data_IF_718367258974
#
_entry.id   IF_718367258974
#
_cell.length_a   1.000
_cell.length_b   1.000
_cell.length_c   1.000
_cell.angle_alpha   90.00
_cell.angle_beta   90.00
_cell.angle_gamma   90.00
#
_symmetry.space_group_name_H-M   'P 1'
#
loop_
_entity.id
_entity.type
_entity.pdbx_description
1 polymer ?
#
# COMPACT_ATOMS: atom_id res chain seq x y z
N UNK A 1 10.61 -12.98 5.74
CA UNK A 1 9.41 -11.86 6.42
C UNK A 1 8.82 -11.25 5.56
N UNK A 2 7.76 -10.94 6.63
CA UNK A 2 6.75 -10.01 5.36
C UNK A 2 6.34 -8.27 5.65
N UNK A 3 6.52 -7.04 4.51
CA UNK A 3 6.54 -5.63 5.46
C UNK A 3 5.06 -5.84 4.79
N UNK A 4 4.07 -4.51 5.56
CA UNK A 4 3.22 -4.50 5.11
C UNK A 4 2.84 -3.18 5.32
N UNK A 5 2.02 -2.04 4.71
CA UNK A 5 1.75 -1.03 4.92
C UNK A 5 0.51 -0.76 4.29
N UNK A 6 -0.44 0.16 4.86
CA UNK A 6 -1.42 1.18 4.28
C UNK A 6 -0.89 2.35 3.27
N UNK A 7 -1.16 2.12 2.14
CA UNK A 7 -0.97 3.19 1.06
C UNK A 7 -1.92 4.28 0.90
N UNK A 8 -1.52 5.48 0.90
CA UNK A 8 -2.46 6.45 0.44
C UNK A 8 -2.58 6.63 -1.60
N UNK A 9 -3.34 6.24 -1.94
CA UNK A 9 -3.20 6.43 -3.62
C UNK A 9 -2.24 6.71 -4.20
N UNK A 10 -2.10 8.50 -3.51
CA UNK A 10 -1.00 9.34 -4.54
C UNK A 10 0.60 8.89 -3.92
N UNK A 11 1.15 8.36 -2.78
CA UNK A 11 1.99 7.37 -2.40
C UNK A 11 2.03 6.22 -2.71
N UNK A 12 1.08 5.56 -3.34
CA UNK A 12 1.32 3.94 -4.05
C UNK A 12 2.69 3.89 -5.24
N UNK A 13 2.63 4.73 -5.64
CA UNK A 13 3.64 4.84 -6.84
C UNK A 13 5.07 4.90 -6.58
N UNK A 14 5.21 5.48 -5.27
CA UNK A 14 6.59 5.52 -4.51
C UNK A 14 7.01 3.89 -3.38
N UNK A 15 5.90 3.68 -3.10
CA UNK A 15 6.18 1.92 -2.75
C UNK A 15 6.09 1.14 -3.64
N UNK A 16 5.92 1.27 -4.71
CA UNK A 16 5.69 -0.27 -6.01
C UNK A 16 7.40 0.47 -6.73
N UNK A 17 8.05 0.98 -6.05
CA UNK A 17 9.72 1.57 -6.83
C UNK A 17 10.35 0.52 -5.96
N UNK A 18 9.82 0.27 -4.17
CA UNK A 18 10.78 -0.46 -3.50
C UNK A 18 10.11 -1.75 -3.14
N UNK A 19 9.39 -2.06 -4.26
CA UNK A 19 8.63 -3.76 -4.56
C UNK A 19 7.88 -3.92 -3.78
N UNK A 20 7.00 -2.95 -3.23
CA UNK A 20 5.85 -3.05 -2.40
C UNK A 20 4.34 -3.41 -3.52
N UNK A 21 3.48 -4.20 -3.70
CA UNK A 21 2.55 -4.57 -3.93
C UNK A 21 1.33 -4.63 -3.68
N UNK A 22 0.05 -3.81 -4.17
CA UNK A 22 -0.81 -3.68 -3.45
C UNK A 22 -1.75 -5.27 -3.46
N UNK A 23 -2.47 -5.42 -2.22
CA UNK A 23 -2.85 -6.25 -1.40
C UNK A 23 -4.42 -6.49 -1.46
N UNK A 24 -5.27 -6.85 -1.76
CA UNK A 24 -6.64 -6.86 -1.16
C UNK A 24 -7.50 -6.03 -1.59
N UNK A 25 -8.34 -4.89 -1.46
CA UNK A 25 -9.50 -3.85 -1.80
C UNK A 25 -9.02 -2.49 -1.23
N UNK A 26 -9.88 -1.48 -2.24
CA UNK A 26 -9.15 -0.20 -1.85
C UNK A 26 -10.24 0.28 -0.27
N UNK A 27 -9.81 1.03 0.63
CA UNK A 27 -10.60 1.67 2.18
C UNK A 27 -10.46 2.88 1.88
N UNK A 28 -11.09 3.41 3.13
CA UNK A 28 -10.82 4.91 3.37
C UNK A 28 -10.68 4.79 4.87
N UNK A 29 -9.60 5.78 4.93
CA UNK A 29 -8.97 6.30 6.60
C UNK A 29 -9.08 7.78 6.37
N UNK A 30 -9.82 8.26 7.82
CA UNK A 30 -9.72 9.49 7.51
C UNK A 30 -9.95 10.49 6.79
N UNK A 31 -11.28 10.06 5.76
CA UNK A 31 -11.37 10.53 4.27
C UNK A 31 -10.50 10.64 2.95
N UNK A 32 -9.31 9.58 3.17
CA UNK A 32 -8.37 9.67 2.51
C UNK A 32 -8.73 7.89 1.52
N UNK A 33 -8.06 8.23 0.15
CA UNK A 33 -8.08 6.45 -0.17
C UNK A 33 -6.99 5.95 0.10
N UNK A 34 -7.11 4.19 0.78
CA UNK A 34 -5.46 4.02 0.54
C UNK A 34 -5.82 2.28 0.39
N UNK A 35 -4.57 1.56 0.30
CA UNK A 35 -4.53 0.14 -0.22
C UNK A 35 -3.98 -0.04 0.59
N UNK A 36 -3.72 -1.47 0.93
CA UNK A 36 -2.70 -1.90 1.85
C UNK A 36 -1.69 -2.66 0.67
N UNK A 37 -0.13 -2.56 0.85
CA UNK A 37 0.51 -2.99 0.17
C UNK A 37 1.84 -3.74 0.90
N UNK A 38 1.88 -4.93 0.47
CA UNK A 38 2.97 -6.01 1.09
C UNK A 38 4.28 -6.23 0.18
N UNK A 39 5.31 -6.26 0.92
CA UNK A 39 6.62 -6.44 0.37
C UNK A 39 7.10 -8.36 0.95
N UNK A 40 7.22 -9.01 -0.10
CA UNK A 40 8.21 -9.95 0.54
C UNK A 40 9.49 -9.48 0.81
N UNK A 41 10.36 -9.94 1.85
CA UNK A 41 11.70 -9.60 2.29
C UNK A 41 12.48 -11.18 2.46
#
# INVERSE_FOLDING_TARGET
HYIYLNSQLDAMSLYAKFGFVAEGEQFEEAGIQHFKMVKKV
#
